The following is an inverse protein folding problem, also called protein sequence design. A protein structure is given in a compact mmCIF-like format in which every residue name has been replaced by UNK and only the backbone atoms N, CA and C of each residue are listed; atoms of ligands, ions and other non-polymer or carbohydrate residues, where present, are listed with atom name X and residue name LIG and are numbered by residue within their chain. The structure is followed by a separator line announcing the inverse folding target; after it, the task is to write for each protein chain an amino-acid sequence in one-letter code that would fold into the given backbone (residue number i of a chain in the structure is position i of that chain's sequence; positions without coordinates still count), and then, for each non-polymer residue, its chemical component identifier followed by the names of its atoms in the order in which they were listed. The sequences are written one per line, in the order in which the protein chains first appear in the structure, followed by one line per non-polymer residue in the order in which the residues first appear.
data_IF_616112635950
#
_entry.id   IF_616112635950
#
_cell.length_a   1.000
_cell.length_b   1.000
_cell.length_c   1.000
_cell.angle_alpha   90.00
_cell.angle_beta   90.00
_cell.angle_gamma   90.00
#
_symmetry.space_group_name_H-M   'P 1'
#
loop_
_entity.id
_entity.type
_entity.pdbx_description
1 polymer ?
#
# COMPACT_ATOMS: atom_id res chain seq x y z
N UNK A 1 -3.72 -10.08 -0.59
CA UNK A 1 -2.37 -8.96 -1.28
C UNK A 1 -1.19 -9.86 -0.79
N UNK A 2 -0.62 -8.99 0.29
CA UNK A 2 0.64 -9.60 0.72
C UNK A 2 1.18 -10.70 0.32
N UNK A 3 0.94 -11.53 0.45
CA UNK A 3 1.38 -13.32 -0.42
C UNK A 3 1.75 -12.58 -1.85
N UNK A 4 1.12 -12.15 -2.64
CA UNK A 4 1.04 -11.66 -3.68
C UNK A 4 2.53 -11.30 -4.29
N UNK A 5 2.43 -10.11 -3.42
CA UNK A 5 3.65 -9.13 -3.65
C UNK A 5 4.84 -9.72 -2.70
N UNK A 6 4.57 -10.26 -1.52
CA UNK A 6 6.01 -11.56 -1.49
C UNK A 6 6.55 -12.40 -2.81
N UNK A 7 5.88 -12.94 -3.27
CA UNK A 7 5.72 -14.01 -4.20
C UNK A 7 6.12 -13.07 -5.58
N UNK A 8 5.94 -11.64 -5.62
CA UNK A 8 6.94 -10.84 -6.92
C UNK A 8 7.67 -10.14 -6.64
N UNK A 9 8.70 -10.82 -5.62
CA UNK A 9 9.87 -9.73 -5.16
C UNK A 9 9.22 -8.74 -4.45
N UNK A 10 8.76 -8.02 -3.91
CA UNK A 10 8.72 -6.51 -3.08
C UNK A 10 9.30 -7.04 -1.72
N UNK A 11 10.22 -6.18 -1.37
CA UNK A 11 10.89 -6.16 -0.37
C UNK A 11 9.86 -5.68 0.91
N UNK A 12 9.33 -4.88 0.81
CA UNK A 12 7.98 -4.41 1.64
C UNK A 12 6.87 -3.99 1.53
N UNK A 13 5.81 -4.22 2.31
CA UNK A 13 4.70 -3.65 2.01
C UNK A 13 3.90 -2.84 3.26
N UNK A 14 3.62 -1.49 2.80
CA UNK A 14 2.96 -0.56 4.08
C UNK A 14 1.51 -0.73 3.70
N UNK A 15 0.57 -1.55 4.45
CA UNK A 15 -0.89 -1.34 4.23
C UNK A 15 -1.55 -0.46 5.53
N UNK A 16 -2.60 0.13 5.41
CA UNK A 16 -3.26 1.23 6.43
C UNK A 16 -3.32 0.81 7.99
N UNK A 17 -2.74 -0.49 8.16
CA UNK A 17 -2.16 -1.27 9.54
C UNK A 17 -0.79 -0.22 10.24
N UNK A 18 -0.11 0.08 9.32
CA UNK A 18 0.94 0.55 9.34
C UNK A 18 1.21 2.44 9.18
N UNK A 19 -0.20 2.94 8.53
CA UNK A 19 -0.41 4.01 8.66
C UNK A 19 -1.23 4.79 9.17
N UNK A 20 -0.61 6.33 10.06
CA UNK A 20 -1.47 7.37 10.65
C UNK A 20 -2.23 7.43 9.86
N UNK A 21 -3.83 7.01 9.58
CA UNK A 21 -4.96 7.71 8.62
C UNK A 21 -5.30 8.91 9.29
N UNK A 22 -5.19 9.84 9.44
CA UNK A 22 -5.98 10.78 10.03
C UNK A 22 -7.09 11.51 9.40
N UNK A 23 -7.02 11.36 8.73
CA UNK A 23 -8.37 11.71 7.41
C UNK A 23 -9.40 10.96 6.77
N UNK A 24 -10.81 10.78 6.67
CA UNK A 24 -11.34 9.49 5.80
C UNK A 24 -12.31 10.70 5.39
N UNK A 25 -12.86 10.12 4.04
CA UNK A 25 -14.00 10.62 3.58
C UNK A 25 -15.13 10.35 4.16
N UNK A 26 -16.55 10.69 4.28
CA UNK A 26 -17.46 10.40 4.62
C UNK A 26 -17.87 9.31 4.57
N UNK A 27 -17.70 8.45 3.41
CA UNK A 27 -17.74 6.94 3.14
C UNK A 27 -16.79 6.39 4.10
N UNK A 28 -15.81 6.92 5.22
CA UNK A 28 -14.90 6.14 5.33
C UNK A 28 -13.06 5.40 5.04
N UNK A 29 -13.50 5.58 3.83
CA UNK A 29 -12.55 4.97 2.59
C UNK A 29 -11.38 6.42 3.55
N UNK A 30 -9.72 5.94 3.56
CA UNK A 30 -8.74 7.04 4.26
C UNK A 30 -8.20 7.67 3.01
N UNK A 31 -8.48 9.33 2.88
CA UNK A 31 -7.76 9.99 1.81
C UNK A 31 -6.09 9.91 1.59
N UNK A 32 -5.76 9.65 0.01
CA UNK A 32 -5.05 9.52 -0.29
C UNK A 32 -3.92 10.51 -0.03
N UNK A 33 -4.18 12.16 0.55
CA UNK A 33 -3.01 12.48 0.88
C UNK A 33 -2.09 12.12 1.57
N UNK A 34 -2.02 11.03 2.64
CA UNK A 34 -1.12 10.16 3.14
C UNK A 34 -0.52 9.63 2.60
N UNK A 35 -0.82 8.86 1.26
CA UNK A 35 0.19 8.57 0.31
C UNK A 35 1.64 9.03 0.10
N UNK A 36 1.11 10.36 -0.04
CA UNK A 36 2.82 11.37 -0.72
C UNK A 36 3.96 10.92 0.39
N UNK A 37 3.83 10.93 1.97
CA UNK A 37 4.27 10.66 3.10
C UNK A 37 5.49 9.48 3.05
N UNK A 38 4.39 8.30 2.39
CA UNK A 38 4.76 6.80 2.67
C UNK A 38 5.09 6.67 1.11
N UNK A 39 5.07 7.38 0.28
CA UNK A 39 6.01 6.47 -1.07
C UNK A 39 7.36 7.68 -0.76
N UNK A 40 7.61 8.72 -0.82
CA UNK A 40 9.02 9.33 -0.07
C UNK A 40 9.37 8.73 1.14
N UNK A 41 8.32 7.77 2.11
CA UNK A 41 9.27 7.10 3.07
C UNK A 41 9.88 5.65 2.91
N UNK A 42 9.20 5.15 1.97
CA UNK A 42 9.44 4.17 0.63
C UNK A 42 10.95 4.16 0.09
N UNK A 43 11.21 5.52 -0.21
CA UNK A 43 11.80 5.47 -1.51
C UNK A 43 13.07 6.14 -0.72
N UNK A 44 13.27 6.05 0.82
CA UNK A 44 14.27 6.52 1.41
C UNK A 44 14.59 5.23 2.44
N UNK A 45 14.10 4.44 1.90
CA UNK A 45 14.81 2.95 3.00
C UNK A 45 16.02 2.92 1.75
N UNK A 46 16.77 2.61 0.82
CA UNK A 46 17.80 2.40 0.03
C UNK A 46 18.53 3.45 -0.52
N UNK A 47 19.52 3.26 -0.84
CA UNK A 47 20.26 4.08 -1.60
C UNK A 47 20.52 4.13 -3.27
N UNK A 48 19.66 2.70 -3.49
CA UNK A 48 18.80 1.80 -5.09
C UNK A 48 18.16 2.50 -5.50
N UNK A 49 17.64 2.16 -7.15
CA UNK A 49 16.66 2.60 -7.66
C UNK A 49 15.69 1.80 -7.28
N UNK A 50 14.37 2.40 -6.48
CA UNK A 50 13.23 1.86 -6.03
C UNK A 50 12.28 1.54 -7.20
N UNK A 51 11.21 0.54 -6.79
CA UNK A 51 10.16 0.34 -7.79
C UNK A 51 8.82 0.49 -6.87
N UNK A 52 7.95 1.62 -6.68
CA UNK A 52 6.86 1.80 -5.58
C UNK A 52 5.70 1.41 -6.33
N UNK A 53 4.62 0.45 -6.13
CA UNK A 53 3.32 0.01 -6.61
C UNK A 53 2.48 0.57 -5.15
N UNK A 54 1.94 2.01 -5.40
CA UNK A 54 1.08 2.45 -4.67
C UNK A 54 -0.20 2.35 -5.12
N UNK A 55 -1.33 1.91 -4.24
CA UNK A 55 -3.06 1.79 -4.44
C UNK A 55 -3.59 2.79 -3.65
N UNK A 56 -4.64 3.73 -4.74
CA UNK A 56 -5.39 4.71 -4.24
C UNK A 56 -6.67 4.20 -3.54
N UNK A 57 -7.00 4.72 -2.79
CA UNK A 57 -9.06 4.21 -2.67
C UNK A 57 -9.70 5.35 -1.79
N UNK A 58 -9.22 6.74 -2.42
CA UNK A 58 -10.12 7.71 -2.23
C UNK A 58 -11.33 7.59 -2.74
N UNK A 59 -11.27 7.34 -4.64
CA UNK A 59 -12.30 7.50 -5.33
C UNK A 59 -12.83 6.16 -4.92
N UNK A 60 -12.93 5.07 -4.09
CA UNK A 60 -13.69 4.19 -4.47
C UNK A 60 -15.06 4.12 -4.13
N UNK A 61 -15.85 2.98 -4.62
CA UNK A 61 -17.35 2.75 -4.45
C UNK A 61 -17.79 2.77 -3.35
N UNK A 62 -19.63 2.67 -3.36
CA UNK A 62 -20.42 2.98 -2.43
C UNK A 62 -20.79 4.56 -2.24
N UNK A 63 -21.19 5.04 -3.26
CA UNK A 63 -21.09 6.62 -3.49
C UNK A 63 -22.84 6.70 -2.90
N UNK A 64 -22.51 7.85 -1.80
CA UNK A 64 -23.83 7.96 -1.23
C UNK A 64 -25.11 8.72 -1.94
N UNK A 65 -26.16 8.44 -1.72
CA UNK A 65 -26.88 8.89 -2.17
C UNK A 65 -28.29 9.72 -1.71
N UNK A 66 -27.51 10.37 -0.32
CA UNK A 66 -27.75 11.31 0.09
C UNK A 66 -26.48 12.67 -0.09
N UNK A 67 -26.66 14.17 0.25
CA UNK A 67 -25.66 14.78 -0.07
C UNK A 67 -24.93 14.37 1.36
N UNK A 68 -24.03 14.63 1.15
CA UNK A 68 -22.91 14.42 2.43
C UNK A 68 -21.60 15.42 2.72
N UNK A 69 -21.41 16.06 1.73
CA UNK A 69 -20.33 17.29 1.71
C UNK A 69 -21.26 18.50 1.74
N UNK A 70 -20.93 18.73 2.78
CA UNK A 70 -21.64 20.12 3.26
C UNK A 70 -21.35 21.57 2.14
N UNK A 71 -19.87 21.75 1.57
CA UNK A 71 -19.68 22.59 0.59
C UNK A 71 -18.45 21.98 -0.37
N UNK A 72 -19.39 21.34 -1.32
CA UNK A 72 -18.51 20.69 -2.54
C UNK A 72 -18.24 21.55 -3.34
N UNK A 73 -16.71 21.90 -3.57
CA UNK A 73 -16.04 22.40 -4.55
C UNK A 73 -16.32 22.43 -6.20
N UNK A 74 -16.93 21.42 -6.03
CA UNK A 74 -17.18 20.94 -8.06
C UNK A 74 -18.73 20.68 -7.78
N UNK A 75 -19.44 21.21 -8.30
CA UNK A 75 -21.25 20.95 -8.33
C UNK A 75 -21.09 20.28 -9.31
N UNK A 76 -22.50 19.44 -9.34
CA UNK A 76 -22.93 18.48 -10.49
C UNK A 76 -24.40 19.43 -10.58
N UNK A 77 -24.51 19.58 -12.23
CA UNK A 77 -26.01 20.25 -12.70
C UNK A 77 -26.37 19.19 -14.05
N UNK A 78 -27.11 19.32 -14.14
CA UNK A 78 -28.37 18.30 -15.40
C UNK A 78 -28.41 16.76 -14.82
N UNK A 79 -28.24 16.35 -13.75
CA UNK A 79 -28.93 15.53 -13.44
C UNK A 79 -30.21 15.27 -12.68
N UNK A 80 -31.25 14.67 -13.13
CA UNK A 80 -33.12 15.15 -13.07
C UNK A 80 -33.11 14.09 -11.34
N UNK A 81 -32.41 13.26 -11.22
CA UNK A 81 -31.91 12.59 -10.28
C UNK A 81 -31.64 12.55 -9.04
N UNK A 82 -31.78 12.60 -7.99
CA UNK A 82 -30.83 13.61 -6.98
C UNK A 82 -29.97 12.22 -6.56
N UNK A 83 -30.47 11.26 -5.73
CA UNK A 83 -29.46 10.03 -5.51
C UNK A 83 -28.13 9.86 -6.45
N UNK A 84 -28.56 9.73 -8.00
CA UNK A 84 -27.53 10.23 -8.82
C UNK A 84 -26.74 10.96 -9.10
N UNK A 85 -27.16 12.41 -8.80
CA UNK A 85 -26.48 13.38 -8.84
C UNK A 85 -25.59 13.51 -7.49
N UNK A 86 -26.18 13.25 -6.31
CA UNK A 86 -25.06 13.00 -5.10
C UNK A 86 -23.92 12.16 -5.42
N UNK A 87 -24.42 10.87 -5.91
CA UNK A 87 -23.13 9.90 -6.04
C UNK A 87 -21.98 10.93 -7.27
N UNK A 88 -22.69 11.58 -8.29
CA UNK A 88 -21.50 12.07 -9.11
C UNK A 88 -20.73 13.45 -8.50
N UNK A 89 -21.46 13.96 -7.71
CA UNK A 89 -21.59 15.12 -7.31
C UNK A 89 -20.15 14.55 -5.77
N UNK A 90 -20.47 13.55 -5.20
CA UNK A 90 -19.66 12.73 -3.95
C UNK A 90 -18.51 12.59 -4.92
N UNK A 91 -18.32 12.00 -5.95
CA UNK A 91 -17.40 11.07 -6.75
C UNK A 91 -16.53 11.95 -7.38
N UNK A 92 -17.00 13.13 -8.02
CA UNK A 92 -16.07 14.43 -8.77
C UNK A 92 -15.24 15.29 -7.61
N UNK A 93 -16.04 15.11 -6.49
CA UNK A 93 -14.75 15.82 -5.10
C UNK A 93 -13.71 15.36 -4.67
N UNK A 94 -14.40 13.69 -4.41
CA UNK A 94 -12.63 12.72 -4.05
C UNK A 94 -12.11 12.88 -5.20
N UNK A 95 -12.16 12.62 -6.63
CA UNK A 95 -11.47 13.13 -7.86
C UNK A 95 -10.78 14.42 -7.59
N UNK A 96 -11.39 15.49 -7.46
CA UNK A 96 -10.47 16.72 -7.03
C UNK A 96 -9.68 16.50 -6.03
N UNK A 97 -10.00 16.24 -4.77
CA UNK A 97 -9.36 16.05 -4.04
C UNK A 97 -7.95 15.52 -4.37
N UNK A 98 -7.87 14.15 -4.91
CA UNK A 98 -6.88 12.82 -5.60
C UNK A 98 -5.99 14.07 -6.47
N UNK A 99 -6.49 14.73 -7.29
CA UNK A 99 -6.00 15.53 -8.18
C UNK A 99 -4.74 16.37 -7.39
N UNK A 100 -5.20 17.36 -6.38
CA UNK A 100 -4.38 17.87 -5.33
C UNK A 100 -2.91 17.22 -4.81
N UNK A 101 -3.72 15.29 -4.39
CA UNK A 101 -2.09 14.77 -4.39
C UNK A 101 -1.70 14.43 -4.79
N UNK A 102 -2.03 13.83 -6.52
CA UNK A 102 -0.93 14.24 -7.67
C UNK A 102 -0.22 15.01 -7.85
N UNK A 103 -0.81 16.18 -7.51
CA UNK A 103 0.42 17.26 -7.96
C UNK A 103 1.01 17.97 -6.63
N UNK A 104 0.64 17.16 -5.64
CA UNK A 104 1.70 17.37 -3.87
C UNK A 104 3.06 16.31 -4.22
N UNK A 105 2.23 15.04 -4.76
CA UNK A 105 3.03 13.71 -4.93
C UNK A 105 4.34 13.75 -5.96
N UNK A 106 3.49 14.63 -6.88
CA UNK A 106 4.70 15.48 -8.12
C UNK A 106 6.06 15.82 -7.42
N UNK A 107 5.51 17.33 -6.47
CA UNK A 107 6.02 18.51 -6.02
C UNK A 107 7.29 17.70 -4.97
N UNK A 108 6.77 16.81 -4.14
CA UNK A 108 7.80 15.99 -3.57
C UNK A 108 8.84 15.19 -4.09
N UNK A 109 8.41 14.00 -5.43
CA UNK A 109 9.07 13.23 -6.63
C UNK A 109 10.42 14.52 -7.04
N UNK A 110 10.14 15.74 -7.44
CA UNK A 110 10.71 16.77 -8.03
C UNK A 110 11.73 17.37 -6.89
N UNK A 111 11.20 17.62 -5.91
CA UNK A 111 12.36 17.77 -4.86
C UNK A 111 13.67 17.49 -4.33
N UNK A 112 13.24 15.71 -4.65
CA UNK A 112 14.13 14.72 -4.77
C UNK A 112 15.14 15.22 -5.65
N UNK A 113 15.20 15.63 -6.48
CA UNK A 113 16.07 15.83 -7.94
C UNK A 113 16.55 14.42 -8.44
N UNK A 114 16.19 13.22 -8.06
CA UNK A 114 16.62 12.37 -8.52
C UNK A 114 15.47 11.64 -9.84
N UNK A 115 16.53 10.85 -10.38
CA UNK A 115 16.03 10.62 -12.09
C UNK A 115 14.94 9.58 -11.56
N UNK A 116 13.27 10.48 -12.17
CA UNK A 116 12.12 9.39 -11.70
C UNK A 116 10.85 9.45 -12.66
N UNK A 117 10.15 8.53 -12.79
CA UNK A 117 9.40 8.06 -13.64
C UNK A 117 7.86 7.62 -12.92
N UNK A 118 6.80 8.24 -13.43
CA UNK A 118 5.31 8.59 -12.28
C UNK A 118 4.65 7.76 -12.93
N UNK A 119 3.75 6.76 -13.13
CA UNK A 119 2.82 6.44 -13.73
C UNK A 119 1.32 6.30 -12.71
N UNK A 120 0.45 7.22 -13.51
CA UNK A 120 -0.93 7.01 -12.73
C UNK A 120 -1.66 6.65 -13.84
N UNK A 121 -2.60 5.52 -13.35
CA UNK A 121 -3.59 5.08 -14.27
C UNK A 121 -4.91 4.42 -13.64
N UNK A 122 -5.92 4.55 -14.17
CA UNK A 122 -7.43 4.29 -13.38
C UNK A 122 -7.32 2.41 -13.37
N UNK A 123 -7.69 1.97 -12.70
CA UNK A 123 -7.95 -0.10 -12.48
C UNK A 123 -9.58 0.00 -13.45
N UNK A 124 -10.48 0.78 -13.39
CA UNK A 124 -12.10 0.51 -13.70
C UNK A 124 -12.55 1.75 -13.81
N UNK A 125 -13.64 2.01 -14.29
CA UNK A 125 -14.56 3.11 -14.12
C UNK A 125 -15.51 3.07 -13.00
N UNK A 126 -15.90 4.28 -12.44
CA UNK A 126 -16.54 4.82 -11.01
C UNK A 126 -18.50 3.85 -11.38
N UNK A 127 -18.74 3.11 -10.18
CA UNK A 127 -20.08 2.30 -10.52
C UNK A 127 -21.12 2.77 -10.02
N UNK A 128 -21.48 3.75 -11.72
CA UNK A 128 -22.53 4.61 -12.08
C UNK A 128 -23.56 4.03 -12.51
N UNK A 129 -23.61 3.16 -12.93
CA UNK A 129 -24.35 2.42 -14.13
C UNK A 129 -24.46 2.45 -15.42
N UNK A 130 -23.24 3.09 -15.51
CA UNK A 130 -22.64 3.34 -16.85
C UNK A 130 -22.78 2.58 -18.19
N UNK A 131 -23.46 2.98 -19.01
CA UNK A 131 -23.60 2.07 -20.08
C UNK A 131 -22.46 2.42 -21.63
N UNK A 132 -21.87 1.54 -22.56
CA UNK A 132 -20.86 1.69 -23.56
C UNK A 132 -21.54 3.03 -24.47
N UNK A 133 -22.94 3.67 -24.34
CA UNK A 133 -23.45 4.43 -24.99
C UNK A 133 -23.39 5.98 -24.05
N UNK A 134 -23.22 6.07 -22.84
CA UNK A 134 -22.52 7.12 -22.41
C UNK A 134 -21.19 7.57 -22.44
N UNK A 135 -20.50 6.74 -23.17
CA UNK A 135 -19.10 7.02 -23.03
C UNK A 135 -18.64 7.58 -24.61
N UNK A 136 -17.70 8.56 -24.52
CA UNK A 136 -17.29 8.95 -25.66
C UNK A 136 -16.56 7.67 -26.79
N UNK A 137 -16.05 7.10 -25.73
CA UNK A 137 -14.90 6.25 -26.05
C UNK A 137 -15.92 4.44 -26.55
N UNK A 138 -17.16 4.62 -26.18
CA UNK A 138 -18.08 3.63 -26.46
C UNK A 138 -17.29 1.99 -25.61
N UNK A 139 -16.48 2.07 -25.03
CA UNK A 139 -15.90 1.12 -24.00
C UNK A 139 -15.51 0.94 -22.76
N UNK A 140 -16.66 0.45 -21.64
CA UNK A 140 -17.11 0.52 -20.45
C UNK A 140 -15.40 0.10 -19.84
N UNK A 141 -14.65 -0.57 -20.37
CA UNK A 141 -13.50 -1.10 -19.89
C UNK A 141 -11.58 -0.17 -19.56
N UNK A 142 -12.32 0.90 -20.53
CA UNK A 142 -11.48 1.98 -21.31
C UNK A 142 -11.10 2.19 -19.55
N UNK A 143 -9.70 2.85 -19.57
CA UNK A 143 -9.08 3.49 -18.75
C UNK A 143 -8.12 4.60 -19.26
N UNK A 144 -7.62 5.46 -18.78
CA UNK A 144 -6.55 6.46 -18.68
C UNK A 144 -5.49 6.26 -17.96
N UNK A 145 -4.51 6.47 -18.77
CA UNK A 145 -2.93 6.51 -18.07
C UNK A 145 -2.26 7.88 -18.50
N UNK A 146 -1.28 7.93 -17.34
CA UNK A 146 -0.77 9.27 -17.41
C UNK A 146 0.80 8.90 -17.17
N UNK A 147 1.84 9.71 -17.91
CA UNK A 147 3.33 9.43 -17.91
C UNK A 147 4.06 10.68 -17.30
N UNK A 148 4.35 10.58 -16.26
CA UNK A 148 5.10 11.78 -15.81
C UNK A 148 6.65 11.44 -15.62
N UNK A 149 7.71 12.49 -16.06
CA UNK A 149 8.97 12.14 -16.00
C UNK A 149 9.55 12.79 -15.25
N UNK A 150 11.44 13.03 -15.04
CA UNK A 150 12.24 14.20 -15.05
C UNK A 150 13.01 13.79 -15.89
N UNK A 151 13.34 12.27 -16.79
CA UNK A 151 14.44 11.49 -17.36
C UNK A 151 14.84 12.48 -18.97
N UNK A 152 13.46 12.88 -19.40
CA UNK A 152 13.54 13.58 -20.62
C UNK A 152 12.93 12.99 -21.79
N UNK A 153 11.62 11.89 -21.10
CA UNK A 153 10.68 10.90 -22.25
C UNK A 153 10.11 11.82 -23.23
N UNK A 154 10.02 11.63 -24.65
CA UNK A 154 9.14 12.29 -25.80
C UNK A 154 7.55 12.03 -25.26
N UNK A 155 6.75 13.27 -25.58
CA UNK A 155 5.36 12.86 -24.98
C UNK A 155 4.88 11.77 -26.56
N UNK A 156 4.09 11.11 -26.02
CA UNK A 156 3.61 10.18 -27.20
C UNK A 156 2.00 10.10 -26.40
N UNK A 157 0.87 10.29 -27.24
CA UNK A 157 -0.17 9.44 -26.90
C UNK A 157 -0.43 8.58 -27.63
N UNK A 158 -0.74 7.29 -26.29
CA UNK A 158 -0.71 5.81 -27.12
C UNK A 158 -1.99 4.75 -26.38
N UNK A 159 -2.51 4.44 -27.19
CA UNK A 159 -3.57 3.38 -26.73
C UNK A 159 -2.90 1.90 -26.62
N UNK A 160 -2.79 1.67 -25.83
CA UNK A 160 -2.58 0.14 -24.98
C UNK A 160 -2.93 -0.76 -23.84
N UNK A 161 -3.17 -2.41 -24.62
CA UNK A 161 -3.58 -2.53 -23.37
C UNK A 161 -3.12 -2.78 -22.06
N UNK A 162 -3.30 -2.88 -20.88
CA UNK A 162 -3.31 -3.06 -19.65
C UNK A 162 -1.67 -3.59 -19.77
N UNK A 163 -2.17 -4.78 -19.91
CA UNK A 163 -1.23 -5.59 -19.31
C UNK A 163 0.32 -5.45 -20.59
N UNK A 164 0.50 -4.51 -21.26
CA UNK A 164 1.25 -3.98 -21.78
C UNK A 164 2.04 -2.39 -21.60
N UNK A 165 1.62 -2.07 -20.29
CA UNK A 165 1.79 -0.82 -19.90
C UNK A 165 3.02 -0.62 -19.09
N UNK A 166 3.58 -1.24 -18.23
CA UNK A 166 4.80 -1.75 -18.01
C UNK A 166 5.86 -2.11 -18.75
N UNK A 167 5.50 -3.07 -19.25
CA UNK A 167 6.44 -3.28 -20.37
C UNK A 167 6.51 -2.16 -21.77
N UNK A 168 5.76 -1.27 -21.86
CA UNK A 168 5.90 0.09 -22.39
C UNK A 168 6.73 1.05 -22.20
N UNK A 169 6.91 1.34 -20.88
CA UNK A 169 7.27 2.14 -19.47
C UNK A 169 8.91 1.52 -19.94
N UNK A 170 9.24 0.47 -19.10
CA UNK A 170 10.61 -0.10 -19.77
C UNK A 170 11.20 0.33 -21.11
N UNK A 171 10.48 -0.15 -21.87
CA UNK A 171 10.93 -0.13 -23.18
C UNK A 171 11.15 1.27 -23.44
N UNK A 172 10.26 2.46 -23.19
CA UNK A 172 10.99 3.85 -23.44
C UNK A 172 11.75 4.37 -22.57
N UNK A 173 12.42 3.22 -21.32
CA UNK A 173 13.64 3.29 -20.44
C UNK A 173 14.81 2.63 -20.70
N UNK A 174 14.70 2.13 -22.03
CA UNK A 174 15.89 1.14 -22.59
C UNK A 174 16.01 -0.01 -21.33
N UNK A 175 14.89 -0.21 -20.96
CA UNK A 175 14.98 -1.87 -19.75
C UNK A 175 14.83 -2.55 -20.84
N UNK A 176 15.29 -3.55 -21.16
CA UNK A 176 15.31 -5.25 -21.44
C UNK A 176 15.31 -6.31 -20.90
N UNK A 177 14.98 -6.54 -19.41
CA UNK A 177 15.03 -7.34 -18.41
C UNK A 177 13.90 -7.72 -18.12
N UNK A 178 13.98 -9.34 -18.23
CA UNK A 178 12.15 -10.04 -17.59
C UNK A 178 12.08 -10.77 -18.41
N UNK A 179 11.42 -12.10 -18.45
CA UNK A 179 11.25 -12.77 -19.87
C UNK A 179 9.78 -12.02 -20.55
N UNK A 180 8.33 -11.91 -19.76
CA UNK A 180 7.43 -11.28 -19.65
C UNK A 180 7.68 -9.84 -20.60
N UNK A 181 8.10 -8.87 -20.12
CA UNK A 181 8.13 -8.10 -20.22
C UNK A 181 9.08 -7.99 -21.82
N UNK A 182 10.13 -8.89 -22.22
CA UNK A 182 11.14 -9.20 -23.16
C UNK A 182 9.79 -9.52 -24.31
N UNK A 183 9.43 -10.17 -23.80
CA UNK A 183 8.35 -10.76 -24.97
C UNK A 183 7.24 -9.79 -25.34
N UNK A 184 6.53 -9.28 -24.59
CA UNK A 184 5.85 -8.04 -24.84
C UNK A 184 6.86 -6.91 -25.72
N UNK A 185 7.83 -6.66 -25.67
CA UNK A 185 8.68 -5.80 -26.20
C UNK A 185 8.85 -5.94 -27.82
N UNK A 186 9.01 -7.64 -27.85
CA UNK A 186 9.69 -7.99 -28.83
C UNK A 186 8.53 -8.02 -30.37
N UNK A 187 7.61 -9.10 -29.59
CA UNK A 187 6.34 -9.72 -30.14
C UNK A 187 5.25 -9.02 -30.31
N UNK A 188 4.89 -8.27 -29.70
CA UNK A 188 3.54 -6.91 -29.98
C UNK A 188 3.98 -6.74 -31.25
N UNK A 189 2.74 -6.96 -31.84
CA UNK A 189 2.61 -6.84 -33.61
C UNK A 189 2.86 -7.84 -34.13
N UNK A 190 3.09 -8.78 -33.82
CA UNK A 190 3.18 -10.39 -34.48
C UNK A 190 1.87 -11.27 -34.29
N UNK A 191 1.36 -11.74 -35.77
CA UNK A 191 0.35 -12.80 -36.17
C UNK A 191 0.32 -13.27 -34.61
N UNK A 192 0.74 -14.00 -33.97
CA UNK A 192 0.98 -14.94 -33.20
C UNK A 192 0.97 -14.96 -31.95
N UNK A 193 0.81 -13.31 -31.67
CA UNK A 193 1.51 -12.48 -30.70
C UNK A 193 0.67 -13.34 -29.14
N UNK A 194 -0.87 -13.30 -29.20
CA UNK A 194 -1.48 -13.38 -28.32
C UNK A 194 -1.37 -15.22 -27.76
N UNK A 195 -1.05 -15.77 -28.91
CA UNK A 195 -1.14 -17.98 -28.25
C UNK A 195 0.31 -17.87 -28.72
N UNK A 196 1.36 -16.94 -28.61
CA UNK A 196 2.76 -17.25 -28.23
C UNK A 196 2.49 -16.77 -26.72
N UNK A 197 1.98 -15.69 -26.15
CA UNK A 197 2.03 -15.18 -24.95
C UNK A 197 1.16 -16.12 -23.97
N UNK A 198 -0.09 -16.91 -24.26
CA UNK A 198 -0.41 -17.97 -23.33
C UNK A 198 0.18 -19.17 -23.27
N UNK A 199 0.67 -19.61 -24.26
CA UNK A 199 1.98 -20.71 -24.35
C UNK A 199 3.05 -20.80 -23.07
N UNK A 200 3.69 -19.43 -23.45
CA UNK A 200 4.45 -18.61 -22.52
C UNK A 200 4.05 -18.47 -21.01
N UNK A 201 2.77 -17.97 -20.79
CA UNK A 201 2.22 -18.18 -19.45
C UNK A 201 1.93 -19.88 -18.99
N UNK A 202 1.24 -20.66 -19.57
CA UNK A 202 1.51 -22.10 -19.23
C UNK A 202 2.39 -22.68 -18.90
N UNK A 203 3.52 -22.53 -20.12
CA UNK A 203 5.12 -22.62 -19.34
C UNK A 203 5.60 -22.60 -17.90
N UNK A 204 5.30 -20.95 -17.81
CA UNK A 204 6.12 -20.54 -16.39
C UNK A 204 4.95 -21.31 -15.27
N UNK A 205 3.86 -21.21 -15.60
CA UNK A 205 2.85 -21.67 -14.74
C UNK A 205 2.31 -22.79 -14.36
N UNK A 206 2.51 -23.64 -15.17
CA UNK A 206 2.34 -25.27 -15.53
C UNK A 206 2.97 -25.97 -16.06
N UNK A 207 3.75 -25.96 -16.95
CA UNK A 207 4.63 -26.22 -17.64
C UNK A 207 6.20 -26.79 -16.84
N UNK A 208 6.56 -27.07 -17.76
CA UNK A 208 8.04 -27.49 -17.49
C UNK A 208 9.23 -26.13 -17.20
N UNK A 209 8.63 -25.50 -17.57
CA UNK A 209 9.16 -23.89 -17.17
C UNK A 209 10.38 -23.79 -18.29
N UNK A 210 10.51 -24.52 -19.33
CA UNK A 210 11.22 -24.43 -20.61
C UNK A 210 12.01 -22.63 -20.69
N UNK A 211 11.18 -21.94 -20.41
CA UNK A 211 11.77 -20.55 -20.20
C UNK A 211 12.66 -19.73 -19.79
N UNK A 212 12.87 -20.83 -18.69
CA UNK A 212 13.45 -20.70 -17.51
C UNK A 212 14.85 -21.57 -17.98
N UNK A 213 15.00 -22.60 -18.93
CA UNK A 213 15.60 -24.01 -18.88
C UNK A 213 15.57 -24.52 -17.19
N UNK A 214 14.51 -24.75 -17.05
CA UNK A 214 13.80 -25.57 -16.01
C UNK A 214 15.01 -25.05 -14.33
N UNK A 215 15.22 -24.03 -14.60
CA UNK A 215 15.34 -22.94 -13.53
C UNK A 215 14.98 -21.37 -13.23
N UNK A 216 13.48 -21.89 -12.65
CA UNK A 216 12.85 -20.34 -12.66
C UNK A 216 13.67 -19.34 -11.48
N UNK A 217 13.98 -18.00 -11.83
CA UNK A 217 14.43 -17.00 -11.24
C UNK A 217 13.21 -16.56 -9.62
N UNK A 218 12.79 -17.72 -8.94
CA UNK A 218 11.93 -17.50 -8.07
C UNK A 218 12.66 -17.77 -7.23
N UNK A 219 12.80 -16.56 -6.06
CA UNK A 219 13.22 -16.54 -5.16
C UNK A 219 12.29 -16.59 -3.80
N UNK A 220 12.65 -17.09 -2.86
CA UNK A 220 11.70 -16.92 -1.57
C UNK A 220 11.55 -15.81 -1.20
N UNK A 221 10.68 -15.27 -0.74
CA UNK A 221 10.25 -13.52 -1.05
C UNK A 221 10.50 -13.15 0.57
N UNK A 222 11.66 -12.59 1.14
CA UNK A 222 11.65 -11.95 2.51
C UNK A 222 11.05 -10.66 2.47
N UNK A 223 9.79 -10.39 1.96
CA UNK A 223 9.29 -8.95 2.40
C UNK A 223 8.53 -8.91 3.99
N UNK A 224 9.08 -7.73 3.77
CA UNK A 224 8.67 -6.82 5.05
C UNK A 224 7.61 -6.24 5.26
N UNK A 225 6.63 -6.27 6.65
CA UNK A 225 4.88 -5.75 6.46
C UNK A 225 5.50 -4.29 7.11
N UNK A 226 5.12 -3.18 6.38
CA UNK A 226 5.44 -1.73 7.43
C UNK A 226 7.20 -1.78 6.77
N UNK A 227 7.35 -0.19 7.04
CA UNK A 227 8.71 0.17 6.56
C UNK A 227 9.03 0.60 7.85
N UNK A 228 9.10 1.41 8.79
CA UNK A 228 8.96 1.71 10.25
C UNK A 228 8.86 0.90 11.14
N UNK A 229 10.01 0.53 12.34
CA UNK A 229 9.56 -0.50 13.00
C UNK A 229 8.90 0.20 14.19
N UNK A 230 7.96 -0.72 15.32
CA UNK A 230 7.28 -0.23 15.97
C UNK A 230 8.62 -0.39 17.21
N UNK A 231 8.06 0.78 17.90
CA UNK A 231 9.74 0.76 19.31
C UNK A 231 8.91 1.31 20.19
N UNK A 232 9.22 0.68 21.27
CA UNK A 232 9.16 1.38 22.91
C UNK A 232 10.24 2.09 23.58
N UNK A 233 9.56 3.23 24.31
CA UNK A 233 10.86 3.86 24.83
C UNK A 233 10.86 4.09 26.49
N UNK A 234 9.44 4.44 27.00
CA UNK A 234 9.61 4.20 28.19
C UNK A 234 8.11 3.89 28.87
N UNK A 235 7.43 3.32 29.82
CA UNK A 235 6.42 3.31 30.80
C UNK A 235 6.00 3.95 31.74
N UNK A 236 4.95 4.35 32.11
CA UNK A 236 4.57 5.07 33.22
C UNK A 236 3.29 4.52 33.87
N UNK A 237 2.98 4.29 35.01
CA UNK A 237 1.76 3.83 36.06
C UNK A 237 0.79 5.03 35.76
N UNK A 238 -0.49 4.82 35.26
CA UNK A 238 -1.35 5.35 35.38
C UNK A 238 -1.88 5.80 36.67
N UNK A 239 -2.59 7.02 37.15
CA UNK A 239 -3.27 7.29 38.64
C UNK A 239 -4.23 6.45 38.88
N UNK A 240 -5.09 5.99 37.72
CA UNK A 240 -6.28 4.82 38.04
C UNK A 240 -6.14 3.43 37.85
N UNK A 241 -5.70 2.84 36.85
CA UNK A 241 -4.96 1.63 36.45
C UNK A 241 -3.98 1.41 35.68
N UNK A 242 -3.13 0.56 35.19
CA UNK A 242 -2.39 -0.04 34.01
C UNK A 242 -1.47 0.88 33.58
N UNK A 243 -0.58 1.67 32.74
CA UNK A 243 0.03 1.85 32.53
C UNK A 243 0.32 2.58 30.79
N UNK A 244 0.77 4.04 30.95
CA UNK A 244 0.98 4.82 29.45
C UNK A 244 2.57 4.07 29.02
N UNK A 245 2.43 3.37 27.80
CA UNK A 245 3.38 2.96 26.72
C UNK A 245 3.67 4.48 25.58
N UNK A 246 4.74 4.56 26.01
CA UNK A 246 5.44 5.74 24.91
C UNK A 246 6.89 5.14 24.14
N UNK A 247 6.57 5.29 22.93
CA UNK A 247 7.33 5.19 21.63
C UNK A 247 7.01 5.86 20.61
N UNK A 248 6.90 4.54 19.67
CA UNK A 248 7.21 5.11 18.41
C UNK A 248 6.64 4.40 16.87
N UNK A 249 5.79 5.14 16.21
CA UNK A 249 5.14 4.12 14.99
C UNK A 249 4.15 3.24 15.46
N UNK A 250 3.11 3.68 16.56
CA UNK A 250 2.09 3.47 16.77
C UNK A 250 0.85 3.71 15.90
N UNK A 251 0.27 2.82 15.61
CA UNK A 251 -1.28 3.21 15.13
C UNK A 251 -2.50 2.78 15.60
N UNK A 252 -3.45 3.42 14.71
CA UNK A 252 -4.98 2.66 15.82
C UNK A 252 -4.98 0.77 15.51
N UNK A 253 -4.08 0.35 15.12
CA UNK A 253 -4.21 -1.13 15.00
C UNK A 253 -2.80 -1.49 15.50
N UNK A 254 -2.10 -0.72 16.69
CA UNK A 254 -1.26 -1.53 17.49
C UNK A 254 -1.94 -1.71 18.66
N UNK A 255 -1.58 -2.94 19.30
CA UNK A 255 -1.85 -4.10 20.24
C UNK A 255 -0.86 -4.24 21.34
N UNK A 256 -0.65 -4.10 22.45
CA UNK A 256 0.28 -4.64 23.47
C UNK A 256 0.01 -5.91 23.98
N UNK A 257 1.26 -6.54 23.93
CA UNK A 257 1.30 -8.22 24.53
C UNK A 257 1.69 -7.73 25.86
N UNK A 258 1.80 -8.67 26.80
CA UNK A 258 2.45 -9.38 27.80
C UNK A 258 2.94 -10.74 27.62
N UNK A 259 4.26 -11.04 27.95
CA UNK A 259 4.42 -12.38 27.92
C UNK A 259 3.68 -13.31 26.78
N UNK A 260 3.70 -12.51 25.41
CA UNK A 260 2.78 -13.10 24.33
C UNK A 260 1.59 -12.96 24.69
N UNK A 261 1.14 -12.78 25.31
CA UNK A 261 -0.72 -12.37 25.77
C UNK A 261 -1.41 -11.39 25.66
N UNK A 262 -1.97 -11.02 24.31
CA UNK A 262 -2.68 -9.66 23.81
C UNK A 262 -3.59 -9.14 25.25
N UNK A 263 -3.16 -7.64 25.56
CA UNK A 263 -3.69 -7.31 26.79
C UNK A 263 -4.59 -5.99 26.30
N UNK A 264 -5.30 -5.68 27.23
CA UNK A 264 -6.60 -4.68 26.76
C UNK A 264 -5.44 -3.33 26.75
N UNK A 265 -5.58 -2.49 25.48
CA UNK A 265 -5.25 -1.38 25.02
C UNK A 265 -5.65 -0.36 24.29
N UNK A 266 -5.51 0.68 24.54
CA UNK A 266 -6.20 1.91 23.63
C UNK A 266 -4.95 2.73 23.15
N UNK A 267 -4.97 2.71 21.92
CA UNK A 267 -4.27 3.64 20.71
C UNK A 267 -4.55 5.16 20.99
N UNK A 268 -3.81 6.48 21.77
CA UNK A 268 -3.65 7.84 21.96
C UNK A 268 -3.34 8.50 20.78
N UNK A 269 -1.98 8.15 20.72
CA UNK A 269 -1.81 9.14 18.77
C UNK A 269 -0.08 7.71 18.65
N UNK A 270 0.69 8.26 17.81
CA UNK A 270 1.80 7.51 17.25
C UNK A 270 2.71 7.41 18.28
N UNK A 271 2.89 7.73 19.21
CA UNK A 271 3.70 7.75 20.55
C UNK A 271 3.10 7.25 21.70
N UNK A 272 2.12 7.48 21.85
CA UNK A 272 1.69 6.71 23.15
C UNK A 272 0.09 5.91 22.70
N UNK A 273 0.37 4.57 23.79
CA UNK A 273 -0.32 3.68 23.86
C UNK A 273 -0.60 3.35 25.85
N UNK A 274 -1.96 3.76 26.11
CA UNK A 274 -2.49 3.00 27.18
C UNK A 274 -2.47 1.47 27.31
N UNK A 275 -2.67 1.29 28.31
CA UNK A 275 -2.27 -0.54 28.82
C UNK A 275 -3.38 -0.25 30.38
N UNK A 276 -4.07 -1.07 29.97
CA UNK A 276 -5.20 -0.85 30.63
C UNK A 276 -5.60 -2.11 31.68
N UNK A 277 -5.97 -2.09 32.98
CA UNK A 277 -6.30 -3.38 33.70
C UNK A 277 -5.12 -4.68 33.87
N UNK A 278 -4.16 -4.30 33.65
CA UNK A 278 -3.18 -4.91 33.77
C UNK A 278 -1.86 -4.56 34.64
N UNK A 279 -1.51 -5.38 35.57
CA UNK A 279 -0.67 -5.30 36.61
C UNK A 279 0.64 -5.82 36.44
N UNK A 280 1.68 -5.18 36.10
CA UNK A 280 3.31 -5.50 35.35
C UNK A 280 4.11 -6.37 36.67
N UNK A 281 5.03 -7.17 36.64
CA UNK A 281 5.65 -7.57 37.49
C UNK A 281 7.22 -7.41 36.73
N UNK A 282 8.36 -7.48 37.92
CA UNK A 282 9.51 -7.41 37.48
C UNK A 282 9.80 -8.79 36.37
N UNK A 283 10.37 -8.58 35.53
CA UNK A 283 10.39 -10.09 34.50
C UNK A 283 9.42 -9.93 32.91
N UNK A 284 8.81 -9.34 33.53
CA UNK A 284 7.43 -9.46 32.07
C UNK A 284 7.92 -8.81 31.51
N UNK A 285 7.85 -9.72 30.16
CA UNK A 285 7.87 -9.39 28.82
C UNK A 285 6.95 -8.45 27.64
N UNK A 286 7.02 -7.39 27.39
CA UNK A 286 6.39 -6.32 26.82
C UNK A 286 6.85 -6.47 25.14
N UNK A 287 5.80 -6.46 24.03
CA UNK A 287 5.92 -5.98 23.29
C UNK A 287 4.53 -5.35 22.16
N UNK A 288 5.14 -4.98 21.37
CA UNK A 288 3.87 -4.35 20.47
C UNK A 288 3.35 -4.93 19.20
N UNK A 289 2.71 -5.24 18.96
CA UNK A 289 1.92 -5.83 17.55
C UNK A 289 1.26 -4.58 16.75
N UNK A 290 1.58 -4.85 15.51
CA UNK A 290 1.05 -4.24 14.69
C UNK A 290 -0.39 -5.60 14.00
N UNK A 291 -1.46 -5.01 13.95
CA UNK A 291 -2.32 -6.24 14.07
C UNK A 291 -3.75 -5.79 13.22
N UNK A 292 -3.96 -6.58 12.18
CA UNK A 292 -4.98 -6.54 11.20
C UNK A 292 -6.03 -7.11 11.80
N UNK A 293 -7.30 -7.29 10.89
CA UNK A 293 -8.04 -7.75 11.06
C UNK A 293 -7.94 -9.64 11.54
N UNK A 294 -8.92 -9.84 12.05
CA UNK A 294 -8.91 -11.43 13.30
C UNK A 294 -7.95 -11.55 13.66
N UNK A 295 -7.47 -10.36 14.31
CA UNK A 295 -6.13 -10.73 15.05
C UNK A 295 -4.86 -10.89 15.01
N UNK A 296 -4.84 -10.90 13.06
CA UNK A 296 -3.28 -11.24 12.52
C UNK A 296 -2.37 -9.99 13.08
N UNK A 297 -1.59 -10.76 13.51
CA UNK A 297 -0.01 -9.99 13.78
C UNK A 297 0.46 -10.26 12.71
N UNK A 298 0.72 -8.81 11.90
CA UNK A 298 1.66 -8.25 10.95
C UNK A 298 3.43 -8.19 11.24
N UNK A 299 2.79 -7.52 12.29
CA UNK A 299 4.31 -6.93 12.57
C UNK A 299 4.61 -7.14 14.17
N UNK A 300 5.65 -7.28 15.49
CA UNK A 300 5.85 -7.52 16.87
C UNK A 300 7.17 -6.23 16.36
N UNK A 301 7.53 -5.46 17.58
CA UNK A 301 8.44 -4.66 17.89
C UNK A 301 9.41 -5.65 18.51
N UNK A 302 10.89 -5.44 18.84
CA UNK A 302 11.48 -5.67 19.89
C UNK A 302 10.69 -6.04 21.01
N UNK A 303 11.50 -7.20 21.91
CA UNK A 303 11.18 -7.43 23.33
C UNK A 303 12.09 -6.72 24.62
N UNK A 304 10.88 -5.99 25.41
CA UNK A 304 11.38 -5.56 26.34
C UNK A 304 11.15 -5.88 27.37
N UNK A 305 11.90 -5.98 28.67
CA UNK A 305 11.70 -6.63 29.75
C UNK A 305 11.09 -5.51 31.00
N UNK A 306 10.18 -5.35 31.62
CA UNK A 306 9.77 -4.60 32.54
C UNK A 306 10.50 -4.71 34.22
N UNK A 307 11.23 -3.83 34.47
CA UNK A 307 12.47 -4.16 35.43
C UNK A 307 12.36 -2.48 36.43
N UNK A 308 11.50 -2.19 37.81
CA UNK A 308 11.87 -1.74 38.41
C UNK A 308 11.04 -0.42 37.94
N UNK A 309 10.30 -0.59 37.71
CA UNK A 309 9.48 0.28 36.56
C UNK A 309 9.81 1.32 35.23
N UNK A 310 10.90 0.44 34.50
CA UNK A 310 11.21 1.00 33.46
C UNK A 310 11.09 -0.35 32.16
N UNK A 311 10.95 -0.16 31.10
CA UNK A 311 11.45 -1.20 29.91
C UNK A 311 12.95 -1.10 29.60
N UNK A 312 13.65 -2.49 29.65
CA UNK A 312 14.82 -2.47 28.88
C UNK A 312 14.36 -3.32 27.83
N UNK A 313 15.40 -3.02 26.87
CA UNK A 313 15.33 -3.56 25.66
C UNK A 313 16.26 -4.95 25.87
N UNK A 314 15.97 -5.85 24.87
CA UNK A 314 16.65 -7.18 25.10
C UNK A 314 17.53 -7.22 24.14
N UNK A 315 18.28 -7.17 24.38
CA UNK A 315 19.59 -7.79 23.18
C UNK A 315 19.38 -9.11 22.62
N UNK A 316 19.12 -8.75 20.95
CA UNK A 316 19.28 -10.24 19.77
C UNK A 316 17.80 -10.53 20.12
N UNK A 317 17.23 -9.78 20.89
CA UNK A 317 15.53 -10.61 20.29
C UNK A 317 15.00 -9.71 19.54
N UNK A 318 15.32 -8.71 17.87
CA UNK A 318 14.92 -8.23 17.38
C UNK A 318 14.41 -9.31 16.80
N UNK A 319 13.01 -8.65 15.99
CA UNK A 319 12.25 -9.81 15.53
C UNK A 319 13.12 -9.78 14.19
N UNK A 320 13.01 -11.03 13.27
CA UNK A 320 14.21 -11.08 12.91
C UNK A 320 13.58 -10.06 11.42
N UNK A 321 14.41 -9.24 11.27
CA UNK A 321 13.60 -7.87 10.13
C UNK A 321 13.53 -8.82 8.71
N UNK A 322 14.07 -10.20 8.75
CA UNK A 322 14.07 -10.63 7.43
C UNK A 322 13.47 -11.78 7.63
N UNK A 323 12.66 -11.90 8.40
CA UNK A 323 11.74 -13.24 8.42
C UNK A 323 10.56 -12.76 7.13
N UNK A 324 9.89 -13.08 6.62
CA UNK A 324 9.34 -13.44 5.82
C UNK A 324 8.05 -13.13 6.13
N UNK A 325 6.66 -12.31 5.45
CA UNK A 325 5.54 -12.46 5.78
C UNK A 325 4.60 -13.79 6.55
N UNK A 326 5.27 -14.29 5.45
CA UNK A 326 4.85 -16.02 5.52
C UNK A 326 5.05 -16.62 6.88
N UNK A 327 6.32 -16.36 7.43
CA UNK A 327 6.83 -16.78 8.69
C UNK A 327 6.56 -16.66 9.90
N UNK A 328 6.59 -14.96 9.67
CA UNK A 328 5.87 -14.10 10.65
C UNK A 328 4.29 -14.03 11.15
N UNK A 329 3.50 -15.15 9.94
CA UNK A 329 1.97 -15.49 10.40
C UNK A 329 2.07 -16.96 11.06
N UNK A 330 3.61 -17.89 10.84
CA UNK A 330 3.07 -19.41 11.50
C UNK A 330 4.21 -19.17 12.76
N UNK A 331 5.00 -18.00 13.14
CA UNK A 331 5.56 -18.33 14.50
C UNK A 331 4.80 -17.68 15.82
N UNK A 332 3.45 -17.21 15.32
CA UNK A 332 2.57 -17.04 16.71
C UNK A 332 1.62 -18.82 16.66
N UNK A 333 2.55 -19.42 17.78
CA UNK A 333 2.22 -20.23 18.04
C UNK A 333 2.40 -20.18 20.00
#
# INVERSE_FOLDING_TARGET
RANVFNNMGFDTFTSKEFMNVLQTTENGWAKDEILTQHIMEAMDTSDQEDFVFTVSVQGHGNYPETQVIENPKIKVEGIEDEALKNKWEYYVNQVYEMDQFVGDLIKAVEARKEPSVVVFYGDHLPTMGLKAEDLKSRYLYNTNYVIWDNVGLQKQDKNIPAYQLMSEILNRLDIHSGTVFNYHQQRKGTKNYLSDLELLQYDILYGKQYVYNNHPPITEGHMVMGIRDVSLSSIVPQLSSGYSLYGENFTKYSRVYVNGEKQKSSFLNNTRINLSETELQDGDVIQVGQVGSSDTIFRMSDKYTYQNGQLVKQEGTATDKNKSWVDQKYDVK
#
